data_IF_108525583081
#
_entry.id   IF_108525583081
#
_cell.length_a   1.000
_cell.length_b   1.000
_cell.length_c   1.000
_cell.angle_alpha   90.00
_cell.angle_beta   90.00
_cell.angle_gamma   90.00
#
_symmetry.space_group_name_H-M   'P 1'
#
loop_
_entity.id
_entity.type
_entity.pdbx_description
1 polymer ?
#
# COMPACT_ATOMS: atom_id res chain seq x y z
N UNK A 1 -4.77 -2.19 12.50
CA UNK A 1 -4.50 -2.95 12.48
C UNK A 1 -4.09 -2.96 10.89
N UNK A 2 -3.07 -3.73 10.71
CA UNK A 2 -2.64 -3.71 9.00
C UNK A 2 -3.09 -4.72 8.30
N UNK A 3 -3.75 -4.61 7.24
CA UNK A 3 -4.00 -5.38 5.78
C UNK A 3 -2.96 -5.22 5.02
N UNK A 4 -2.60 -6.40 4.84
CA UNK A 4 -1.88 -6.92 4.07
C UNK A 4 -2.41 -7.38 2.62
N UNK A 5 -2.47 -6.51 1.73
CA UNK A 5 -2.93 -6.38 0.60
C UNK A 5 -2.49 -6.59 -0.49
N UNK A 6 -2.62 -8.15 -1.52
CA UNK A 6 -1.97 -8.13 -2.59
C UNK A 6 -2.83 -7.28 -3.65
N UNK A 7 -2.51 -6.65 -4.95
CA UNK A 7 -3.10 -6.28 -5.97
C UNK A 7 -3.22 -7.71 -7.01
N UNK A 8 -3.02 -8.40 -6.86
CA UNK A 8 -3.52 -9.61 -7.36
C UNK A 8 -3.18 -10.86 -6.18
N UNK A 9 -4.84 -11.44 -6.07
CA UNK A 9 -4.83 -12.63 -4.79
C UNK A 9 -4.57 -13.63 -4.54
N UNK A 10 -4.68 -14.39 -6.07
CA UNK A 10 -3.85 -15.68 -6.27
C UNK A 10 -2.46 -15.36 -7.25
N UNK A 11 -1.62 -16.43 -7.47
CA UNK A 11 -0.97 -16.88 -8.30
C UNK A 11 -0.47 -18.40 -8.60
N UNK A 12 -0.13 -18.97 -9.42
CA UNK A 12 0.29 -20.11 -10.25
C UNK A 12 1.76 -20.81 -9.81
N UNK A 13 1.88 -21.74 -9.41
CA UNK A 13 3.46 -22.21 -8.63
C UNK A 13 4.35 -21.44 -9.77
N UNK A 14 5.31 -21.22 -9.38
CA UNK A 14 6.69 -20.84 -9.82
C UNK A 14 6.42 -19.91 -11.16
N UNK A 15 5.32 -19.06 -11.15
CA UNK A 15 4.64 -18.45 -12.21
C UNK A 15 4.49 -17.05 -11.54
N UNK A 16 5.13 -16.21 -11.69
CA UNK A 16 4.90 -14.48 -11.41
C UNK A 16 3.86 -14.20 -11.96
N UNK A 17 2.65 -13.39 -11.59
CA UNK A 17 1.98 -12.61 -12.10
C UNK A 17 1.16 -13.51 -13.43
N UNK A 18 0.97 -14.59 -13.23
CA UNK A 18 0.25 -15.78 -13.64
C UNK A 18 -1.61 -15.58 -13.66
N UNK A 19 -1.61 -14.81 -12.61
CA UNK A 19 -3.02 -14.46 -12.54
C UNK A 19 -3.48 -12.55 -12.71
N UNK A 20 -2.54 -12.18 -13.45
CA UNK A 20 -2.63 -10.28 -13.47
C UNK A 20 -3.62 -10.34 -14.98
N UNK A 21 -4.17 -9.89 -14.80
CA UNK A 21 -5.64 -9.40 -15.08
C UNK A 21 -6.47 -10.05 -15.45
N UNK A 22 -7.27 -10.76 -14.29
CA UNK A 22 -7.74 -12.06 -14.25
C UNK A 22 -9.02 -11.68 -13.25
N UNK A 23 -9.17 -10.25 -12.91
CA UNK A 23 -10.31 -9.56 -12.21
C UNK A 23 -10.04 -9.48 -11.04
N UNK A 24 -8.93 -9.31 -10.71
CA UNK A 24 -8.36 -9.54 -8.88
C UNK A 24 -7.93 -7.88 -8.34
N UNK A 25 -8.18 -7.20 -9.68
CA UNK A 25 -7.27 -5.77 -10.02
C UNK A 25 -8.78 -5.33 -9.63
N UNK A 26 -9.73 -5.31 -10.10
CA UNK A 26 -10.63 -4.62 -9.95
C UNK A 26 -11.31 -4.70 -8.39
N UNK A 27 -11.56 -5.88 -7.76
CA UNK A 27 -11.66 -5.97 -6.59
C UNK A 27 -10.78 -5.70 -5.98
N UNK A 28 -9.58 -5.42 -5.84
CA UNK A 28 -8.50 -4.36 -5.13
C UNK A 28 -8.76 -3.53 -5.27
N UNK A 29 -9.25 -2.92 -6.40
CA UNK A 29 -9.39 -1.44 -6.43
C UNK A 29 -10.45 -0.82 -5.48
N UNK A 30 -11.62 -2.17 -5.65
CA UNK A 30 -12.83 -1.42 -5.32
C UNK A 30 -12.71 -1.26 -3.32
N UNK A 31 -11.50 -2.09 -3.06
CA UNK A 31 -10.82 -2.54 -1.69
C UNK A 31 -10.70 -1.02 -1.62
N UNK A 32 -9.60 -0.64 -1.95
CA UNK A 32 -8.88 0.74 -1.75
C UNK A 32 -10.10 1.83 -2.09
N UNK A 33 -10.85 2.01 -3.19
CA UNK A 33 -11.52 2.80 -3.22
C UNK A 33 -12.41 3.20 -1.64
N UNK A 34 -13.53 1.98 -1.19
CA UNK A 34 -14.70 1.45 -0.15
C UNK A 34 -13.53 2.17 0.93
N UNK A 35 -12.04 2.12 1.53
CA UNK A 35 -11.09 2.52 2.55
C UNK A 35 -11.12 4.05 2.53
N UNK A 36 -10.54 4.11 1.30
CA UNK A 36 -10.54 5.69 1.29
C UNK A 36 -11.75 6.96 1.42
N UNK A 37 -13.09 6.13 0.81
CA UNK A 37 -14.22 6.86 1.17
C UNK A 37 -14.74 6.99 2.33
N UNK A 38 -14.80 5.74 3.23
CA UNK A 38 -15.22 5.07 4.17
C UNK A 38 -14.72 5.58 5.81
N UNK A 39 -13.52 5.89 5.36
CA UNK A 39 -12.62 5.92 6.44
C UNK A 39 -11.54 6.86 6.32
N UNK A 40 -11.12 7.81 7.64
CA UNK A 40 -10.02 8.66 7.76
C UNK A 40 -8.85 8.45 8.09
N UNK A 41 -8.08 9.56 8.45
CA UNK A 41 -6.96 9.35 8.46
C UNK A 41 -6.07 7.45 8.78
N UNK A 42 -5.84 7.30 7.45
CA UNK A 42 -5.56 6.25 7.28
C UNK A 42 -3.97 5.80 6.69
N UNK A 43 -3.37 5.25 6.63
CA UNK A 43 -1.36 5.33 6.51
C UNK A 43 -1.79 4.20 5.05
N UNK A 44 -1.89 4.62 3.79
CA UNK A 44 -1.58 3.74 2.87
C UNK A 44 -0.15 3.55 2.41
N UNK A 45 0.55 2.62 2.43
CA UNK A 45 1.87 2.31 2.25
C UNK A 45 2.37 1.72 0.95
N UNK A 46 2.95 2.37 -0.15
CA UNK A 46 2.61 2.11 -1.52
C UNK A 46 4.10 1.96 -2.24
N UNK A 47 4.77 0.46 -2.16
CA UNK A 47 5.39 0.31 -2.73
C UNK A 47 5.62 -0.08 -3.82
N UNK A 48 6.09 0.51 -4.54
CA UNK A 48 6.66 0.30 -5.91
C UNK A 48 5.50 0.75 -7.13
N UNK A 49 5.79 1.17 -8.77
CA UNK A 49 5.31 2.11 -9.42
C UNK A 49 3.75 1.42 -9.75
N UNK A 50 3.50 0.08 -9.83
CA UNK A 50 2.20 -0.51 -9.47
C UNK A 50 1.27 -0.45 -8.37
N UNK A 51 1.82 0.15 -7.38
CA UNK A 51 0.62 0.11 -6.28
C UNK A 51 0.54 1.65 -6.26
N UNK A 52 1.48 2.81 -6.60
CA UNK A 52 1.31 3.88 -6.50
C UNK A 52 0.58 4.01 -7.49
N UNK A 53 0.18 3.52 -8.68
CA UNK A 53 -0.83 3.87 -9.76
C UNK A 53 -2.27 3.34 -9.25
N UNK A 54 -2.52 2.60 -8.41
CA UNK A 54 -3.32 2.16 -8.08
C UNK A 54 -4.16 3.06 -6.74
N UNK A 55 -3.05 3.33 -6.21
CA UNK A 55 -3.18 4.39 -4.99
C UNK A 55 -3.57 5.84 -5.58
N UNK A 56 -3.70 5.87 -6.84
CA UNK A 56 -4.20 7.01 -7.48
C UNK A 56 -5.88 7.60 -7.02
N UNK A 57 -6.30 6.94 -6.52
CA UNK A 57 -7.71 6.79 -6.03
C UNK A 57 -8.00 7.24 -4.80
N UNK A 58 -6.68 7.34 -4.10
CA UNK A 58 -6.51 7.31 -2.74
C UNK A 58 -7.23 9.16 -2.06
N UNK A 59 -8.30 9.40 -1.22
CA UNK A 59 -8.46 10.95 -0.82
C UNK A 59 -6.90 11.64 0.12
N UNK A 60 -6.25 12.22 -0.95
CA UNK A 60 -4.49 12.68 -0.11
C UNK A 60 -5.32 13.45 1.00
N UNK A 61 -6.57 14.01 1.03
CA UNK A 61 -6.66 15.21 2.22
C UNK A 61 -7.12 14.34 3.32
N UNK A 62 -7.49 13.39 3.35
CA UNK A 62 -8.10 12.05 4.02
C UNK A 62 -7.16 11.49 5.12
N UNK A 63 -6.35 11.34 3.94
CA UNK A 63 -5.31 9.70 4.37
C UNK A 63 -4.03 10.46 4.33
N UNK A 64 -3.05 9.85 4.77
CA UNK A 64 -1.64 9.55 4.34
C UNK A 64 -1.00 8.21 3.50
N UNK A 65 -0.14 9.25 2.68
CA UNK A 65 0.11 8.14 1.86
C UNK A 65 1.66 8.10 1.90
N UNK A 66 2.32 6.73 1.77
CA UNK A 66 3.79 6.48 2.00
C UNK A 66 4.29 6.07 0.84
N UNK A 67 4.91 6.34 -0.22
CA UNK A 67 5.58 5.84 -1.52
C UNK A 67 6.94 6.07 -1.13
N UNK A 68 7.06 4.57 -2.04
CA UNK A 68 8.80 3.99 -2.29
C UNK A 68 8.49 3.24 -3.35
N UNK A 69 10.36 3.17 -3.69
CA UNK A 69 10.32 1.49 -4.70
C UNK A 69 10.16 0.16 -3.95
N UNK A 70 9.86 -0.67 -5.06
CA UNK A 70 9.68 -1.86 -4.34
C UNK A 70 10.48 -2.69 -3.76
N UNK A 71 10.11 -3.11 -2.59
CA UNK A 71 11.77 -3.76 -1.97
C UNK A 71 12.10 -5.09 -2.84
N UNK A 72 11.89 -5.08 -3.97
CA UNK A 72 12.84 -6.43 -4.83
C UNK A 72 14.05 -5.86 -5.01
N UNK A 73 14.66 -7.05 -5.13
CA UNK A 73 16.33 -6.56 -5.31
C UNK A 73 16.75 -5.55 -6.47
N UNK A 74 15.73 -6.15 -7.51
CA UNK A 74 15.64 -5.24 -8.26
C UNK A 74 15.73 -3.65 -8.43
N UNK A 75 14.79 -2.94 -7.62
CA UNK A 75 14.68 -1.93 -7.38
C UNK A 75 14.50 -1.01 -6.06
N UNK A 76 15.10 -2.02 -4.62
CA UNK A 76 15.16 -1.50 -3.33
C UNK A 76 16.06 -0.78 -2.93
N UNK A 77 17.34 -1.04 -3.74
CA UNK A 77 18.45 0.35 -3.89
C UNK A 77 18.30 1.71 -4.41
N UNK A 78 16.71 2.05 -5.56
CA UNK A 78 16.59 2.95 -5.81
C UNK A 78 16.12 3.91 -4.72
N UNK A 79 15.61 3.72 -3.61
CA UNK A 79 14.95 4.68 -2.68
C UNK A 79 13.80 3.68 -1.04
N UNK A 80 13.83 2.33 -1.61
CA UNK A 80 12.90 1.56 -0.59
C UNK A 80 13.99 1.82 0.60
N UNK A 81 15.60 1.48 0.69
CA UNK A 81 16.29 1.44 1.85
C UNK A 81 16.53 2.89 2.34
N UNK A 82 16.09 3.17 3.53
CA UNK A 82 16.10 4.36 3.92
C UNK A 82 14.75 5.35 3.77
N UNK A 83 13.74 4.59 3.41
CA UNK A 83 12.49 4.93 3.24
C UNK A 83 11.24 5.25 4.24
N UNK A 84 11.93 4.35 5.53
CA UNK A 84 11.64 4.35 6.92
C UNK A 84 10.08 4.38 7.19
N UNK A 85 9.08 3.58 6.34
CA UNK A 85 7.69 3.34 5.98
C UNK A 85 7.00 3.59 7.51
N UNK A 86 7.78 2.34 8.46
CA UNK A 86 7.29 1.70 9.38
C UNK A 86 7.15 2.74 10.53
N UNK A 87 8.10 3.60 10.82
CA UNK A 87 8.51 4.79 11.22
C UNK A 87 7.51 5.94 11.19
N UNK A 88 6.91 6.35 10.15
CA UNK A 88 6.45 7.56 9.58
C UNK A 88 4.97 7.02 9.67
N UNK A 89 4.17 5.77 9.29
CA UNK A 89 3.15 5.26 9.97
C UNK A 89 2.99 5.44 11.51
N UNK A 90 3.93 5.17 12.41
CA UNK A 90 3.47 5.53 12.98
C UNK A 90 3.75 6.83 13.88
N UNK A 91 4.51 7.63 13.12
CA UNK A 91 4.64 9.12 13.76
C UNK A 91 2.99 9.81 12.86
N UNK A 92 3.00 9.56 11.65
CA UNK A 92 1.25 10.05 11.74
C UNK A 92 0.32 9.59 12.68
N UNK A 93 -0.03 8.45 13.02
CA UNK A 93 -0.86 7.48 13.73
C UNK A 93 -0.61 8.31 14.96
N UNK A 94 0.67 8.85 15.83
CA UNK A 94 0.46 9.53 16.65
C UNK A 94 -0.19 11.07 16.31
N UNK A 95 0.17 11.63 15.52
CA UNK A 95 -0.17 13.12 15.08
C UNK A 95 -1.66 12.97 15.07
N UNK A 96 -2.82 11.80 15.04
CA UNK A 96 -3.96 12.06 15.31
C UNK A 96 -4.79 10.99 16.00
N UNK A 97 -3.44 11.42 16.79
CA UNK A 97 -4.01 10.58 18.23
C UNK A 97 -4.48 8.78 18.28
N UNK A 98 -3.92 8.23 17.39
CA UNK A 98 -4.22 6.98 16.99
C UNK A 98 -2.75 6.12 17.71
N UNK A 99 -3.33 4.75 18.15
CA UNK A 99 -2.34 4.10 18.33
C UNK A 99 -1.37 3.79 17.69
N UNK A 100 -0.21 3.95 17.90
CA UNK A 100 0.60 3.08 16.98
C UNK A 100 0.97 1.43 16.69
N UNK A 101 1.22 1.27 15.37
CA UNK A 101 1.89 0.08 14.92
C UNK A 101 2.42 -0.92 15.92
N UNK A 102 2.23 -1.83 16.05
CA UNK A 102 3.81 -2.66 17.09
C UNK A 102 3.89 -3.58 15.65
N UNK A 103 4.80 -3.36 14.91
CA UNK A 103 5.95 -3.79 13.70
C UNK A 103 6.55 -5.12 14.16
#
# INVERSE_FOLDING_TARGET
GVLLLNATLTVAAKSPGSHQKKGWEEFTDAVIQQLSDEKENLVFILWGAYAQKKGAVIDRNKHFIIESPHPSPFAAHRGFFGSKPFSKCNEFLKSKNKEPIEW
#
